data_IF_853690447071
#
_entry.id   IF_853690447071
#
_cell.length_a   1.000
_cell.length_b   1.000
_cell.length_c   1.000
_cell.angle_alpha   90.00
_cell.angle_beta   90.00
_cell.angle_gamma   90.00
#
_symmetry.space_group_name_H-M   'P 1'
#
loop_
_entity.id
_entity.type
_entity.pdbx_description
1 polymer ?
#
# COMPACT_ATOMS: atom_id res chain seq x y z
N UNK A 1 -9.03 5.58 -10.91
CA UNK A 1 -9.16 6.51 -9.97
C UNK A 1 -8.07 7.71 -10.59
N UNK A 2 -8.12 8.97 -10.49
CA UNK A 2 -7.39 10.29 -10.67
C UNK A 2 -7.54 11.18 -9.67
N UNK A 3 -6.40 11.86 -9.45
CA UNK A 3 -6.06 12.61 -7.93
C UNK A 3 -6.77 13.86 -8.78
N UNK A 4 -7.55 14.62 -8.31
CA UNK A 4 -7.72 15.89 -9.01
C UNK A 4 -7.05 17.27 -8.23
N UNK A 5 -6.91 17.48 -6.64
CA UNK A 5 -6.38 18.58 -5.96
C UNK A 5 -5.79 17.81 -5.24
N UNK A 6 -5.23 18.44 -4.33
CA UNK A 6 -4.73 18.34 -2.57
C UNK A 6 -5.89 19.15 -2.06
N UNK A 7 -6.58 18.90 -1.25
CA UNK A 7 -7.70 18.96 -0.43
C UNK A 7 -7.15 19.42 1.18
N UNK A 8 -6.80 19.07 1.86
CA UNK A 8 -5.67 19.40 3.09
C UNK A 8 -4.03 18.35 3.53
N UNK A 9 -3.71 19.16 4.28
CA UNK A 9 -2.26 18.10 4.87
C UNK A 9 -3.07 18.38 6.43
N UNK A 10 -3.31 17.12 7.12
CA UNK A 10 -3.15 16.65 8.38
C UNK A 10 -1.87 16.62 9.08
N UNK A 11 -1.43 17.25 10.33
CA UNK A 11 -0.46 16.89 11.07
C UNK A 11 -0.99 15.81 12.22
N UNK A 12 0.05 14.97 12.62
CA UNK A 12 -0.71 14.15 13.86
C UNK A 12 -2.18 13.57 13.45
N UNK A 13 -2.49 12.24 12.99
CA UNK A 13 -3.15 11.85 12.58
C UNK A 13 -3.35 10.26 13.42
N UNK A 14 -4.48 9.67 14.29
CA UNK A 14 -4.59 8.69 14.66
C UNK A 14 -5.64 7.86 14.05
N UNK A 15 -5.23 6.59 13.13
CA UNK A 15 -6.45 5.66 12.48
C UNK A 15 -6.45 4.26 13.71
N UNK A 16 -7.99 4.23 13.92
CA UNK A 16 -8.11 2.59 14.89
C UNK A 16 -8.25 1.45 13.51
N UNK A 17 -7.57 0.35 13.75
CA UNK A 17 -7.77 -0.20 12.78
C UNK A 17 -8.60 -1.21 13.33
N UNK A 18 -9.86 -2.60 12.52
CA UNK A 18 -10.39 -3.21 13.05
C UNK A 18 -9.90 -4.38 14.45
N UNK A 19 -8.85 -4.43 14.30
CA UNK A 19 -8.44 -5.36 15.77
C UNK A 19 -8.17 -4.39 16.53
N UNK A 20 -8.46 -3.23 16.92
CA UNK A 20 -8.53 -2.33 18.38
C UNK A 20 -6.99 -1.77 17.94
N UNK A 21 -6.30 -1.69 17.58
CA UNK A 21 -4.93 -1.11 17.49
C UNK A 21 -4.97 0.25 17.17
N UNK A 22 -4.48 1.04 17.73
CA UNK A 22 -4.35 2.41 17.14
C UNK A 22 -3.15 2.63 16.89
N UNK A 23 -2.92 3.16 15.67
CA UNK A 23 -1.69 3.78 14.93
C UNK A 23 -1.62 5.23 14.26
N UNK A 24 -0.79 5.58 15.05
CA UNK A 24 -0.14 7.47 14.76
C UNK A 24 0.27 7.47 13.84
N UNK A 25 -0.06 8.36 12.61
CA UNK A 25 0.28 9.20 11.88
C UNK A 25 1.16 10.82 11.63
N UNK A 26 2.45 11.03 11.31
CA UNK A 26 3.37 12.01 11.63
C UNK A 26 2.44 13.29 10.59
N UNK A 27 2.50 12.58 9.65
CA UNK A 27 1.73 13.81 8.85
C UNK A 27 0.55 12.50 7.93
N UNK A 28 -0.41 13.28 6.77
CA UNK A 28 -1.75 12.51 5.74
C UNK A 28 -1.47 13.61 5.14
N UNK A 29 -1.14 13.52 3.61
CA UNK A 29 -1.89 14.49 2.82
C UNK A 29 -3.50 13.47 2.14
N UNK A 30 -4.37 14.59 2.12
CA UNK A 30 -6.01 14.74 1.59
C UNK A 30 -5.99 15.02 0.43
N UNK A 31 -6.46 13.72 -0.59
CA UNK A 31 -6.52 14.30 -2.00
C UNK A 31 -8.50 14.19 -2.10
N UNK A 32 -8.80 15.03 -3.28
CA UNK A 32 -10.20 14.90 -3.67
C UNK A 32 -9.82 14.07 -4.73
N UNK A 33 -9.70 12.64 -5.25
CA UNK A 33 -10.18 12.14 -6.45
C UNK A 33 -11.47 11.60 -7.23
N UNK A 34 -11.02 11.57 -8.04
CA UNK A 34 -12.62 11.14 -9.33
C UNK A 34 -12.41 9.44 -10.10
N UNK A 35 -13.45 8.75 -9.93
CA UNK A 35 -13.23 7.58 -10.41
C UNK A 35 -14.73 7.50 -11.19
N UNK A 36 -14.80 6.32 -12.16
CA UNK A 36 -16.49 6.27 -12.37
C UNK A 36 -17.59 5.72 -11.42
N UNK A 37 -17.18 6.31 -10.32
CA UNK A 37 -18.27 6.20 -9.39
C UNK A 37 -18.85 6.88 -8.81
N UNK A 38 -17.76 8.78 -9.19
CA UNK A 38 -18.19 9.48 -8.52
C UNK A 38 -16.51 10.02 -7.79
N UNK A 39 -16.81 11.15 -6.87
CA UNK A 39 -15.96 11.78 -6.60
C UNK A 39 -15.22 10.71 -5.01
N UNK A 40 -14.08 10.65 -4.55
CA UNK A 40 -13.79 10.29 -3.78
C UNK A 40 -12.96 11.02 -2.99
N UNK A 41 -12.64 10.78 -1.29
CA UNK A 41 -12.00 11.23 -0.82
C UNK A 41 -10.77 10.28 -0.14
N UNK A 42 -9.59 10.35 -0.60
CA UNK A 42 -8.39 9.23 -0.91
C UNK A 42 -7.25 10.27 -0.02
N UNK A 43 -6.46 9.34 1.35
CA UNK A 43 -5.68 9.63 2.22
C UNK A 43 -4.37 9.31 2.18
N UNK A 44 -3.14 9.30 2.11
CA UNK A 44 -1.84 9.04 1.61
C UNK A 44 -1.50 9.77 3.24
N UNK A 45 -1.36 8.65 4.21
CA UNK A 45 -0.55 8.50 5.91
C UNK A 45 0.61 8.08 5.62
N UNK A 46 1.56 8.48 6.88
CA UNK A 46 3.13 8.24 6.94
C UNK A 46 3.24 8.36 8.43
N UNK A 47 3.99 7.18 9.03
CA UNK A 47 4.25 6.96 9.67
C UNK A 47 5.51 5.60 9.81
N UNK A 48 5.89 5.32 10.92
CA UNK A 48 7.21 4.22 11.12
C UNK A 48 6.30 3.19 11.67
N UNK A 49 7.05 1.73 11.55
CA UNK A 49 6.44 0.63 12.19
C UNK A 49 7.34 -0.14 11.99
N UNK A 50 8.00 -1.19 13.04
CA UNK A 50 8.79 -2.18 13.03
C UNK A 50 8.15 -3.19 12.46
N UNK A 51 9.07 -3.55 11.44
CA UNK A 51 8.81 -4.65 10.30
C UNK A 51 9.47 -5.28 9.92
N UNK A 52 10.40 -6.56 10.05
CA UNK A 52 10.99 -7.69 9.40
C UNK A 52 12.61 -7.49 10.36
N UNK A 53 12.12 -7.08 11.65
CA UNK A 53 13.54 -6.37 12.85
C UNK A 53 13.74 -4.83 12.49
N UNK A 54 13.52 -4.23 12.03
CA UNK A 54 13.75 -2.93 11.54
C UNK A 54 12.35 -1.70 11.58
N UNK A 55 12.50 -0.80 12.14
CA UNK A 55 11.56 0.66 11.93
C UNK A 55 11.69 1.08 11.08
N UNK A 56 10.77 0.63 9.87
CA UNK A 56 10.52 1.05 9.05
C UNK A 56 9.52 2.38 8.71
N UNK A 57 9.82 3.18 7.09
CA UNK A 57 8.76 4.05 6.64
C UNK A 57 7.53 3.36 6.65
N UNK A 58 6.29 3.67 6.42
CA UNK A 58 5.20 2.58 6.60
C UNK A 58 4.20 4.14 5.90
N UNK A 59 3.33 3.60 4.84
CA UNK A 59 2.48 4.31 4.02
C UNK A 59 1.28 4.02 3.95
N UNK A 60 0.17 4.56 4.29
CA UNK A 60 -0.89 3.87 4.37
C UNK A 60 -2.48 4.42 3.44
N UNK A 61 -2.66 3.83 2.06
CA UNK A 61 -3.54 4.79 1.30
C UNK A 61 -4.84 4.31 1.79
N UNK A 62 -6.04 5.47 2.42
CA UNK A 62 -7.62 4.94 2.40
C UNK A 62 -8.24 5.60 1.21
N UNK A 63 -9.26 4.91 0.94
CA UNK A 63 -10.29 5.62 -0.02
C UNK A 63 -11.42 5.62 1.13
N UNK A 64 -12.18 6.67 0.79
CA UNK A 64 -13.70 6.86 1.81
C UNK A 64 -13.31 6.38 3.37
N UNK A 65 -11.97 6.45 3.50
CA UNK A 65 -11.71 6.15 5.17
C UNK A 65 -11.48 4.75 5.28
N UNK A 66 -11.56 4.29 4.31
CA UNK A 66 -10.83 2.42 4.31
C UNK A 66 -9.73 2.39 4.04
N UNK A 67 -8.62 1.26 4.51
CA UNK A 67 -7.62 0.85 3.85
C UNK A 67 -7.33 0.46 3.15
N UNK A 68 -6.70 0.94 2.02
CA UNK A 68 -6.75 -0.27 0.89
C UNK A 68 -5.16 -0.52 0.41
N UNK A 69 -4.30 0.14 0.03
CA UNK A 69 -3.11 -0.14 0.44
C UNK A 69 -2.05 0.06 1.31
N UNK A 70 -1.17 -0.37 1.57
CA UNK A 70 -0.13 -0.17 2.95
C UNK A 70 0.96 -0.57 2.12
N UNK A 71 2.43 -0.08 2.54
CA UNK A 71 3.84 0.33 1.93
C UNK A 71 4.22 0.10 3.47
N UNK A 72 5.85 -0.20 2.87
CA UNK A 72 7.04 -0.07 3.99
C UNK A 72 8.05 -0.03 3.03
N UNK A 73 9.05 0.74 3.77
CA UNK A 73 10.20 0.66 3.11
C UNK A 73 10.99 -0.19 2.45
N UNK A 74 11.67 -0.10 1.62
CA UNK A 74 13.03 -1.09 0.99
C UNK A 74 14.21 -0.35 1.72
N UNK A 75 15.33 -1.81 1.84
CA UNK A 75 16.54 -1.56 2.35
C UNK A 75 17.47 -0.45 1.77
N UNK A 76 17.55 0.03 0.80
CA UNK A 76 18.16 1.23 -0.36
C UNK A 76 16.99 2.77 -0.08
N UNK A 77 16.26 2.72 0.65
CA UNK A 77 14.71 3.73 0.65
C UNK A 77 15.94 5.10 0.77
N UNK A 78 16.75 5.51 1.55
CA UNK A 78 17.11 6.56 1.19
C UNK A 78 18.53 7.10 0.38
N UNK A 79 18.73 6.55 -0.57
CA UNK A 79 18.44 6.08 -2.31
C UNK A 79 17.46 6.33 -3.34
N UNK A 80 16.71 5.52 -3.04
CA UNK A 80 15.88 5.02 -4.22
C UNK A 80 14.29 5.70 -3.64
N UNK A 81 14.15 6.27 -2.85
CA UNK A 81 12.88 7.10 -2.16
C UNK A 81 11.77 5.62 -2.34
N UNK A 82 12.45 4.52 -2.85
CA UNK A 82 11.32 3.54 -2.50
C UNK A 82 10.27 2.59 -1.32
N UNK A 83 8.91 2.45 -1.71
CA UNK A 83 7.99 1.63 -0.64
C UNK A 83 7.40 0.35 -1.76
N UNK A 84 7.25 -0.36 -0.35
CA UNK A 84 6.95 -2.06 -1.26
C UNK A 84 5.57 -1.89 -0.78
N UNK A 85 4.45 -3.04 -1.46
CA UNK A 85 3.21 -3.33 -1.17
C UNK A 85 2.95 -4.41 -1.21
N UNK A 86 2.85 -5.76 -0.54
CA UNK A 86 2.98 -6.85 -0.77
C UNK A 86 2.12 -7.33 -1.70
N UNK A 87 1.73 -8.16 -2.81
CA UNK A 87 0.85 -8.54 -3.78
C UNK A 87 0.40 -9.44 -3.07
N UNK A 88 -1.42 -9.52 -2.19
CA UNK A 88 -1.89 -10.00 -2.15
C UNK A 88 -3.58 -10.56 -2.93
N UNK A 89 -3.72 -11.54 -3.10
CA UNK A 89 -5.48 -11.80 -4.41
C UNK A 89 -6.00 -12.95 -3.21
N UNK A 90 -7.70 -12.93 -3.74
CA UNK A 90 -8.37 -13.75 -2.98
C UNK A 90 -7.83 -15.16 -3.74
N UNK A 91 -8.36 -16.22 -2.52
CA UNK A 91 -7.99 -17.91 -2.66
C UNK A 91 -9.41 -18.24 -2.15
N UNK A 92 -9.97 -18.22 -4.10
CA UNK A 92 -11.59 -19.20 -3.14
C UNK A 92 -11.59 -20.27 -3.04
N UNK A 93 -10.84 -21.15 -2.80
CA UNK A 93 -10.68 -22.43 -2.46
C UNK A 93 -10.45 -22.15 -0.12
N UNK A 94 -10.40 -20.84 0.00
CA UNK A 94 -9.82 -21.04 1.86
C UNK A 94 -10.97 -19.44 1.76
N UNK A 95 -11.36 -18.87 0.80
CA UNK A 95 -12.18 -18.05 1.34
C UNK A 95 -11.47 -16.51 1.94
N UNK A 96 -10.03 -16.24 1.59
CA UNK A 96 -9.38 -15.63 2.15
C UNK A 96 -8.65 -15.06 1.02
N UNK A 97 -7.90 -13.79 1.60
CA UNK A 97 -6.63 -12.89 0.85
C UNK A 97 -5.76 -13.83 1.43
N UNK A 98 -4.55 -14.37 0.02
CA UNK A 98 -3.60 -15.42 0.49
C UNK A 98 -2.17 -14.36 -0.29
N UNK A 99 -0.86 -14.50 -0.05
CA UNK A 99 0.26 -13.63 -0.34
C UNK A 99 0.48 -14.68 -1.75
N UNK A 100 1.05 -13.71 -2.76
CA UNK A 100 1.39 -13.87 -4.35
C UNK A 100 3.07 -14.50 -4.06
N UNK A 101 3.50 -15.61 -4.06
CA UNK A 101 4.54 -15.69 -3.60
C UNK A 101 5.32 -16.24 -5.02
N UNK A 102 6.46 -15.13 -4.68
CA UNK A 102 7.79 -14.75 -5.78
C UNK A 102 8.22 -16.59 -6.18
N UNK A 103 8.61 -16.19 -7.65
CA UNK A 103 9.08 -17.60 -8.56
C UNK A 103 8.23 -19.18 -7.95
N UNK A 104 6.94 -18.73 -7.59
CA UNK A 104 6.01 -19.60 -7.24
C UNK A 104 4.42 -19.43 -7.95
N UNK A 105 3.91 -18.11 -7.58
CA UNK A 105 2.50 -17.77 -8.28
C UNK A 105 2.85 -16.45 -9.31
N UNK A 106 1.79 -17.09 -10.45
CA UNK A 106 1.67 -15.87 -11.59
C UNK A 106 1.55 -14.84 -11.32
N UNK A 107 2.04 -13.34 -11.09
CA UNK A 107 1.24 -12.12 -10.78
C UNK A 107 0.02 -11.96 -11.19
N UNK A 108 -1.21 -11.55 -10.89
CA UNK A 108 -2.21 -11.29 -11.65
C UNK A 108 -2.45 -9.94 -12.41
N UNK A 109 -2.91 -10.58 -13.68
CA UNK A 109 -3.03 -9.57 -14.66
C UNK A 109 -3.03 -7.82 -14.83
N UNK A 110 -3.94 -7.65 -13.69
CA UNK A 110 -4.26 -6.91 -13.29
C UNK A 110 -3.78 -5.40 -12.66
N UNK A 111 -2.27 -6.22 -11.68
CA UNK A 111 -0.89 -5.55 -11.65
C UNK A 111 -0.24 -5.56 -12.54
N UNK A 112 -0.46 -5.70 -14.18
CA UNK A 112 0.91 -5.15 -15.18
C UNK A 112 1.24 -3.75 -15.25
N UNK A 113 0.65 -2.81 -15.02
CA UNK A 113 0.48 -1.40 -14.72
C UNK A 113 1.70 -0.99 -13.77
N UNK A 114 2.13 -1.81 -12.70
CA UNK A 114 2.82 -1.75 -12.07
C UNK A 114 4.03 -1.65 -11.81
N UNK A 115 5.01 -1.43 -11.53
CA UNK A 115 6.26 -1.98 -10.93
C UNK A 115 6.09 -2.94 -9.98
N UNK A 116 6.62 -4.23 -10.48
CA UNK A 116 6.75 -5.34 -9.47
C UNK A 116 8.37 -5.87 -9.40
N UNK A 117 8.62 -6.36 -8.33
CA UNK A 117 9.68 -7.25 -8.13
C UNK A 117 9.26 -8.11 -6.62
N UNK A 118 10.54 -8.82 -6.31
CA UNK A 118 10.67 -9.83 -5.06
C UNK A 118 11.04 -8.88 -3.87
N UNK A 119 9.94 -9.11 -2.91
CA UNK A 119 10.21 -8.31 -1.36
C UNK A 119 11.64 -8.85 -0.75
N UNK A 120 12.30 -9.88 -1.37
CA UNK A 120 13.96 -10.60 -0.67
C UNK A 120 14.77 -10.16 -1.47
N UNK A 121 14.75 -9.32 -2.03
CA UNK A 121 15.39 -8.60 -2.96
C UNK A 121 15.67 -7.34 -2.69
N UNK A 122 14.70 -6.82 -2.14
CA UNK A 122 14.70 -5.29 -1.68
C UNK A 122 14.69 -5.26 -0.24
N UNK A 123 14.55 -6.14 0.31
CA UNK A 123 14.52 -6.46 1.76
C UNK A 123 15.41 -7.41 2.40
N UNK A 124 15.89 -7.72 3.29
CA UNK A 124 17.46 -8.24 3.08
C UNK A 124 17.19 -8.85 5.16
N UNK A 125 16.54 -8.49 5.67
CA UNK A 125 16.19 -8.63 6.97
C UNK A 125 16.03 -10.56 7.21
N UNK A 126 16.18 -11.03 8.18
CA UNK A 126 15.53 -12.34 8.37
C UNK A 126 13.98 -12.61 8.85
N UNK A 127 13.13 -13.42 8.34
CA UNK A 127 12.07 -13.80 8.27
C UNK A 127 11.00 -12.86 7.19
N UNK A 128 12.04 -11.63 6.17
CA UNK A 128 10.81 -11.55 5.26
C UNK A 128 10.45 -12.77 4.50
N UNK A 129 9.24 -12.35 4.04
CA UNK A 129 8.36 -13.41 3.21
C UNK A 129 8.98 -13.24 1.83
N UNK A 130 8.50 -14.15 0.51
CA UNK A 130 8.54 -14.70 -0.15
C UNK A 130 7.09 -14.12 -1.18
N UNK A 131 6.97 -12.38 -0.74
CA UNK A 131 5.98 -11.62 -1.81
C UNK A 131 6.61 -11.42 -3.18
N UNK A 132 5.55 -11.07 -3.90
CA UNK A 132 5.89 -10.38 -5.26
C UNK A 132 5.37 -8.95 -4.48
N UNK A 133 6.00 -7.81 -4.68
CA UNK A 133 5.52 -6.45 -4.07
C UNK A 133 5.44 -5.52 -5.69
N UNK A 134 4.50 -4.82 -5.25
CA UNK A 134 4.07 -3.20 -6.02
C UNK A 134 5.30 -2.53 -5.35
N UNK A 135 6.29 -2.02 -6.43
CA UNK A 135 7.10 -0.84 -5.75
C UNK A 135 6.54 0.32 -6.72
N UNK A 136 6.50 1.25 -5.60
CA UNK A 136 6.46 2.50 -5.67
C UNK A 136 7.61 3.66 -5.17
N UNK A 137 7.53 4.85 -5.82
CA UNK A 137 8.44 5.88 -4.56
C UNK A 137 7.35 6.53 -4.11
N UNK A 138 8.27 7.11 -2.78
CA UNK A 138 7.10 7.27 -2.02
C UNK A 138 6.62 9.22 -2.20
N UNK A 139 7.44 9.72 -3.46
CA UNK A 139 6.29 10.58 -4.05
C UNK A 139 5.37 10.69 -4.86
N UNK A 140 4.97 8.99 -5.13
CA UNK A 140 4.65 9.03 -6.33
C UNK A 140 3.02 8.36 -5.88
N UNK A 141 2.60 9.45 -4.80
CA UNK A 141 0.91 8.84 -4.82
C UNK A 141 0.04 8.70 -6.09
N UNK A 142 0.39 8.71 -7.74
CA UNK A 142 -0.59 8.55 -8.36
C UNK A 142 -0.51 7.16 -8.39
N UNK A 143 0.69 6.51 -8.39
CA UNK A 143 0.93 4.81 -8.22
C UNK A 143 0.28 4.28 -7.21
N UNK A 144 0.41 5.00 -5.61
CA UNK A 144 -0.28 4.70 -4.20
C UNK A 144 -1.77 4.52 -4.60
N UNK A 145 -2.28 5.64 -4.74
CA UNK A 145 -3.60 5.63 -4.98
C UNK A 145 -4.28 4.47 -6.55
N UNK A 146 -3.66 4.36 -7.12
CA UNK A 146 -4.20 3.34 -8.41
C UNK A 146 -3.77 2.14 -7.65
N UNK A 147 -2.91 1.35 -7.20
CA UNK A 147 -2.97 0.48 -6.61
C UNK A 147 -4.36 0.51 -5.48
N UNK A 148 -4.54 1.04 -4.55
CA UNK A 148 -5.69 1.57 -3.35
C UNK A 148 -6.74 1.29 -4.36
N UNK A 149 -7.05 1.95 -5.54
CA UNK A 149 -8.30 2.12 -6.22
C UNK A 149 -8.34 0.39 -6.57
N UNK A 150 -7.30 -0.39 -6.99
CA UNK A 150 -7.53 -1.98 -7.68
C UNK A 150 -7.68 -2.42 -6.73
N UNK A 151 -7.07 -2.64 -5.68
CA UNK A 151 -7.51 -3.15 -4.12
C UNK A 151 -9.06 -3.36 -3.77
N UNK A 152 -9.09 -1.80 -4.06
CA UNK A 152 -11.02 -1.63 -3.28
C UNK A 152 -12.03 -2.23 -4.54
N UNK A 153 -11.16 -2.11 -6.41
CA UNK A 153 -12.37 -2.76 -6.83
C UNK A 153 -12.37 -4.67 -6.50
N UNK A 154 -11.20 -5.18 -6.17
CA UNK A 154 -11.05 -6.39 -5.88
C UNK A 154 -11.64 -6.37 -4.69
N UNK A 155 -12.16 -5.69 -4.01
CA UNK A 155 -13.13 -6.38 -2.63
C UNK A 155 -15.03 -5.57 -3.16
N UNK A 156 -15.41 -4.94 -3.89
CA UNK A 156 -16.45 -4.66 -4.41
C UNK A 156 -17.02 -5.70 -5.22
N UNK A 157 -15.90 -6.50 -6.17
CA UNK A 157 -16.65 -7.25 -6.83
C UNK A 157 -16.55 -8.75 -5.86
#
# INVERSE_FOLDING_TARGET
MKIKNIEDVIKKHSFKWPGGDIENYDHVVVYNAISNSGSHKVSVGYTYRNTYGRNRRRVVVWIDDYPYAEFLEADDFDVSGEVLSEIRFYDPEKDTKRMCRYAIDVIPERYSMFKIDSLKRRVIEKGVNDAWVVVANISDHSTMTSLAAMRKYERED
#
